data_IF_948302662760
#
_entry.id   IF_948302662760
#
_cell.length_a   1.000
_cell.length_b   1.000
_cell.length_c   1.000
_cell.angle_alpha   90.00
_cell.angle_beta   90.00
_cell.angle_gamma   90.00
#
_symmetry.space_group_name_H-M   'P 1'
#
loop_
_entity.id
_entity.type
_entity.pdbx_description
1 polymer ?
#
# COMPACT_ATOMS: atom_id res chain seq x y z
N UNK A 1 2.16 -42.71 -60.90
CA UNK A 1 1.69 -44.14 -61.25
C UNK A 1 0.64 -44.10 -59.83
N UNK A 2 -0.61 -43.87 -60.51
CA UNK A 2 -1.78 -44.85 -60.14
C UNK A 2 -1.81 -45.65 -58.18
N UNK A 3 -2.49 -45.54 -58.25
CA UNK A 3 -4.20 -45.35 -58.24
C UNK A 3 -5.00 -45.23 -57.05
N UNK A 4 -6.26 -44.55 -56.97
CA UNK A 4 -7.46 -44.93 -56.31
C UNK A 4 -7.88 -46.12 -56.75
N UNK A 5 -8.57 -46.72 -56.08
CA UNK A 5 -10.23 -47.27 -56.21
C UNK A 5 -11.03 -46.99 -54.99
N UNK A 6 -12.04 -46.48 -54.56
CA UNK A 6 -13.58 -46.43 -54.94
C UNK A 6 -14.67 -47.44 -54.31
N UNK A 7 -15.42 -46.92 -53.43
CA UNK A 7 -16.97 -47.47 -53.42
C UNK A 7 -17.48 -49.09 -53.03
N UNK A 8 -18.34 -48.76 -52.30
CA UNK A 8 -19.40 -49.57 -52.00
C UNK A 8 -20.47 -48.95 -51.20
N UNK A 9 -21.36 -48.58 -51.55
CA UNK A 9 -23.38 -48.16 -51.12
C UNK A 9 -24.02 -49.53 -50.79
N UNK A 10 -24.61 -50.20 -50.06
CA UNK A 10 -26.08 -50.02 -49.74
C UNK A 10 -26.67 -50.27 -48.89
N UNK A 11 -27.58 -50.29 -48.98
CA UNK A 11 -28.55 -50.04 -47.59
C UNK A 11 -29.91 -50.93 -47.45
N UNK A 12 -30.25 -50.96 -46.16
CA UNK A 12 -32.00 -51.45 -46.06
C UNK A 12 -32.51 -50.85 -45.12
N UNK A 13 -33.70 -50.96 -45.52
CA UNK A 13 -34.98 -50.16 -44.55
C UNK A 13 -35.71 -51.32 -44.30
N UNK A 14 -36.71 -50.63 -43.22
CA UNK A 14 -37.55 -51.46 -42.87
C UNK A 14 -38.20 -51.76 -41.16
N UNK A 15 -38.38 -50.95 -40.56
CA UNK A 15 -40.00 -51.23 -40.41
C UNK A 15 -40.42 -51.99 -39.40
N UNK A 16 -41.06 -51.23 -38.02
CA UNK A 16 -42.43 -51.64 -37.15
C UNK A 16 -42.28 -50.94 -35.83
N UNK A 17 -43.29 -50.04 -36.01
CA UNK A 17 -44.48 -50.05 -35.39
C UNK A 17 -44.80 -50.33 -34.01
N UNK A 18 -45.10 -48.49 -33.00
CA UNK A 18 -45.77 -48.96 -32.10
C UNK A 18 -45.84 -50.13 -30.73
N UNK A 19 -45.62 -49.41 -29.53
CA UNK A 19 -46.85 -49.30 -28.51
C UNK A 19 -46.54 -48.13 -27.30
N UNK A 20 -47.15 -47.36 -27.05
CA UNK A 20 -47.13 -46.40 -26.22
C UNK A 20 -47.05 -47.18 -24.28
N UNK A 21 -45.98 -46.10 -23.62
CA UNK A 21 -46.33 -46.03 -22.11
C UNK A 21 -45.87 -44.75 -21.87
N UNK A 22 -47.39 -44.07 -21.53
CA UNK A 22 -47.06 -42.53 -21.03
C UNK A 22 -46.13 -42.75 -19.46
N UNK A 23 -44.98 -41.99 -19.73
CA UNK A 23 -44.62 -42.26 -18.15
C UNK A 23 -44.41 -40.53 -17.87
N UNK A 24 -45.13 -39.94 -17.54
CA UNK A 24 -44.73 -38.43 -16.44
C UNK A 24 -43.43 -38.58 -16.34
N UNK A 25 -42.25 -38.37 -16.73
CA UNK A 25 -41.35 -38.00 -15.81
C UNK A 25 -41.63 -36.27 -15.50
N UNK A 26 -41.80 -36.01 -14.08
CA UNK A 26 -41.65 -34.66 -13.05
C UNK A 26 -40.14 -34.55 -13.40
N UNK A 27 -40.13 -33.37 -13.87
CA UNK A 27 -39.10 -32.88 -14.10
C UNK A 27 -39.14 -32.24 -12.68
N UNK A 28 -38.87 -32.91 -11.54
CA UNK A 28 -38.45 -31.27 -10.38
C UNK A 28 -36.95 -30.46 -10.96
N UNK A 29 -37.74 -29.81 -11.56
CA UNK A 29 -36.22 -28.93 -11.69
C UNK A 29 -35.74 -28.33 -10.17
N UNK A 30 -34.44 -29.03 -10.21
CA UNK A 30 -33.64 -28.49 -9.05
C UNK A 30 -33.12 -27.35 -9.35
N UNK A 31 -33.70 -26.33 -9.13
CA UNK A 31 -33.28 -24.90 -8.96
C UNK A 31 -32.03 -24.75 -8.33
N UNK A 32 -31.36 -25.57 -8.84
CA UNK A 32 -29.82 -25.06 -8.28
C UNK A 32 -29.65 -23.18 -7.91
N UNK A 33 -30.20 -22.97 -6.72
CA UNK A 33 -28.90 -21.97 -6.36
C UNK A 33 -27.74 -21.57 -6.79
N UNK A 34 -27.43 -21.05 -7.82
CA UNK A 34 -26.27 -20.69 -8.09
C UNK A 34 -26.14 -19.98 -6.99
N UNK A 35 -25.14 -20.62 -5.63
CA UNK A 35 -24.36 -19.46 -4.94
C UNK A 35 -23.69 -18.16 -5.67
N UNK A 36 -23.99 -17.10 -5.15
CA UNK A 36 -23.34 -16.14 -5.77
C UNK A 36 -22.14 -15.91 -5.81
N UNK A 37 -21.42 -15.68 -6.88
CA UNK A 37 -19.94 -16.24 -7.11
C UNK A 37 -19.00 -15.51 -6.25
N UNK A 38 -18.50 -15.43 -4.92
CA UNK A 38 -17.60 -15.10 -4.31
C UNK A 38 -16.83 -14.08 -4.66
N UNK A 39 -16.74 -12.89 -4.44
CA UNK A 39 -16.26 -11.90 -5.11
C UNK A 39 -15.11 -11.66 -4.18
N UNK A 40 -13.76 -11.28 -4.58
CA UNK A 40 -12.70 -11.50 -4.12
C UNK A 40 -12.09 -9.53 -3.70
N UNK A 41 -11.54 -9.28 -2.70
CA UNK A 41 -10.79 -8.26 -2.65
C UNK A 41 -9.57 -8.01 -2.42
N UNK A 42 -8.73 -7.64 -3.48
CA UNK A 42 -7.15 -7.51 -3.28
C UNK A 42 -6.76 -6.31 -2.75
N UNK A 43 -5.76 -6.60 -2.01
CA UNK A 43 -5.53 -5.66 -0.93
C UNK A 43 -3.89 -5.63 -0.63
N UNK A 44 -3.31 -4.30 -1.47
CA UNK A 44 -2.32 -4.19 -1.31
C UNK A 44 -1.54 -3.99 -0.36
N UNK A 45 -0.14 -4.15 0.02
CA UNK A 45 0.95 -3.96 1.40
C UNK A 45 2.00 -4.06 1.27
N UNK A 46 2.55 -2.94 2.06
CA UNK A 46 4.21 -3.49 2.09
C UNK A 46 4.59 -4.10 3.83
N UNK A 47 5.73 -4.05 3.95
CA UNK A 47 6.18 -4.38 5.34
C UNK A 47 5.84 -3.55 6.12
N UNK A 48 5.88 -2.17 6.07
CA UNK A 48 5.75 -0.88 6.54
C UNK A 48 4.41 -0.94 6.79
N UNK A 49 3.45 -1.71 6.08
CA UNK A 49 2.12 -1.47 6.56
C UNK A 49 1.60 -2.42 7.53
N UNK A 50 1.93 -2.15 9.04
CA UNK A 50 1.83 -2.67 9.94
C UNK A 50 1.09 -3.60 10.50
N UNK A 51 -0.54 -2.68 10.08
CA UNK A 51 -1.82 -2.90 11.10
C UNK A 51 -2.31 -4.11 9.81
N UNK A 52 -1.97 -3.58 8.32
CA UNK A 52 -2.00 -4.99 7.46
C UNK A 52 -1.55 -6.66 7.49
N UNK A 53 -0.74 -5.98 8.08
CA UNK A 53 0.30 -7.30 8.37
C UNK A 53 -0.11 -7.97 9.33
N UNK A 54 -0.81 -7.39 10.30
CA UNK A 54 -1.26 -7.95 11.76
C UNK A 54 -2.62 -8.62 11.34
N UNK A 55 -3.61 -7.56 10.01
CA UNK A 55 -4.82 -8.18 9.70
C UNK A 55 -4.77 -9.39 9.31
N UNK A 56 -4.11 -9.57 8.34
CA UNK A 56 -3.57 -10.88 7.73
C UNK A 56 -3.08 -11.91 8.43
N UNK A 57 -2.23 -11.55 9.64
CA UNK A 57 -1.77 -12.59 10.49
C UNK A 57 -2.80 -13.63 11.09
N UNK A 58 -3.85 -12.28 11.34
CA UNK A 58 -4.88 -12.93 12.40
C UNK A 58 -6.35 -13.16 11.63
N UNK A 59 -6.20 -12.96 10.31
CA UNK A 59 -7.59 -13.19 9.63
C UNK A 59 -9.02 -12.56 9.97
N UNK A 60 -8.34 -11.03 10.11
CA UNK A 60 -9.40 -10.20 10.33
C UNK A 60 -10.52 -9.87 9.81
N UNK A 61 -9.82 -9.24 8.22
CA UNK A 61 -10.82 -9.18 7.40
C UNK A 61 -11.47 -10.04 7.01
N UNK A 62 -10.98 -11.61 6.64
CA UNK A 62 -11.80 -12.35 6.18
C UNK A 62 -12.63 -12.88 6.84
N UNK A 63 -12.63 -12.70 8.11
CA UNK A 63 -13.83 -12.36 9.08
C UNK A 63 -15.60 -11.61 9.14
N UNK A 64 -14.60 -10.78 8.74
CA UNK A 64 -15.09 -9.42 8.78
C UNK A 64 -16.06 -9.30 7.38
N UNK A 65 -15.42 -9.86 6.47
CA UNK A 65 -16.04 -9.83 4.99
C UNK A 65 -16.70 -11.34 4.62
N UNK A 66 -16.75 -12.34 5.21
CA UNK A 66 -17.58 -13.08 5.16
C UNK A 66 -18.72 -13.28 5.20
N UNK A 67 -19.57 -12.54 5.94
CA UNK A 67 -20.75 -11.90 5.80
C UNK A 67 -21.53 -11.01 4.44
N UNK A 68 -20.33 -10.79 4.25
CA UNK A 68 -20.64 -10.01 2.76
C UNK A 68 -20.48 -10.65 1.03
N UNK A 69 -19.79 -11.96 1.62
CA UNK A 69 -19.57 -13.18 0.76
C UNK A 69 -18.55 -12.49 0.05
N UNK A 70 -17.28 -12.14 0.46
CA UNK A 70 -15.97 -11.27 -0.30
C UNK A 70 -15.07 -12.11 0.49
N UNK A 71 -14.01 -12.58 -0.19
CA UNK A 71 -13.01 -13.41 0.06
C UNK A 71 -11.89 -11.99 -0.18
N UNK A 72 -10.31 -12.44 0.64
CA UNK A 72 -8.98 -11.27 0.82
C UNK A 72 -8.23 -11.88 -0.23
N UNK A 73 -7.58 -11.40 -0.73
CA UNK A 73 -6.12 -11.47 -1.59
C UNK A 73 -5.36 -10.65 -1.25
N UNK A 74 -4.36 -10.67 -0.69
CA UNK A 74 -2.79 -9.99 -0.12
C UNK A 74 -2.35 -10.14 -1.20
N UNK A 75 -1.61 -9.16 -2.03
CA UNK A 75 -0.62 -8.73 -2.69
C UNK A 75 0.75 -8.17 -2.17
N UNK A 76 1.71 -8.25 -1.66
CA UNK A 76 2.81 -7.59 -1.29
C UNK A 76 3.50 -6.93 -2.53
N UNK A 77 4.24 -5.83 -1.63
CA UNK A 77 4.58 -4.95 -2.74
C UNK A 77 6.08 -4.08 -2.09
N UNK A 78 7.33 -4.15 -2.63
CA UNK A 78 8.26 -3.78 -2.05
C UNK A 78 8.05 -1.82 -1.25
N UNK A 79 7.31 -1.29 -2.15
CA UNK A 79 7.28 0.27 -1.75
C UNK A 79 5.75 0.37 -1.86
N UNK A 80 5.45 1.41 -1.82
CA UNK A 80 4.34 2.10 -2.22
C UNK A 80 4.16 2.97 -3.48
N UNK A 81 5.00 3.51 -4.15
CA UNK A 81 5.14 3.75 -5.75
C UNK A 81 5.00 2.54 -6.68
N UNK A 82 5.52 1.37 -6.42
CA UNK A 82 4.88 -0.15 -6.82
C UNK A 82 3.59 -0.29 -6.86
N UNK A 83 3.24 0.11 -5.25
CA UNK A 83 1.71 -0.72 -5.02
C UNK A 83 0.89 0.19 -6.30
N UNK A 84 0.90 1.44 -5.82
CA UNK A 84 -0.28 2.43 -6.70
C UNK A 84 -0.01 1.99 -7.92
N UNK A 85 1.14 1.87 -8.92
CA UNK A 85 0.93 1.30 -10.23
C UNK A 85 0.02 0.00 -10.42
N UNK A 86 0.14 -1.12 -9.20
CA UNK A 86 -0.53 -2.32 -9.21
C UNK A 86 -2.09 -1.77 -9.05
N UNK A 87 -2.31 -0.54 -8.22
CA UNK A 87 -3.86 -0.10 -8.07
C UNK A 87 -4.21 0.39 -8.94
N UNK A 88 -3.57 0.93 -10.49
CA UNK A 88 -3.72 1.92 -11.31
C UNK A 88 -4.13 0.94 -12.70
N UNK A 89 -2.90 -0.49 -12.57
CA UNK A 89 -3.44 -1.16 -13.41
C UNK A 89 -4.80 -2.41 -12.94
N UNK A 90 -5.09 -2.23 -11.72
CA UNK A 90 -5.95 -3.11 -11.50
C UNK A 90 -5.83 -4.24 -10.73
N UNK A 91 -4.29 -4.68 -10.47
CA UNK A 91 -4.06 -5.58 -9.67
C UNK A 91 -4.11 -5.52 -8.28
N UNK A 92 -4.84 -4.55 -7.74
CA UNK A 92 -5.24 -4.23 -6.17
C UNK A 92 -6.53 -3.67 -6.38
N UNK A 93 -7.07 -3.28 -5.26
CA UNK A 93 -8.55 -2.97 -5.34
C UNK A 93 -8.42 -1.58 -4.29
N UNK A 94 -7.49 -1.74 -3.02
CA UNK A 94 -7.16 -1.20 -1.85
C UNK A 94 -5.79 -1.31 -1.59
N UNK A 95 -5.13 -0.04 -1.04
CA UNK A 95 -3.83 0.00 -0.45
C UNK A 95 -3.56 0.18 0.60
N UNK A 96 -2.62 -0.16 1.11
CA UNK A 96 -1.94 0.97 2.41
C UNK A 96 -0.25 1.89 2.13
N UNK A 97 -0.60 3.25 1.73
CA UNK A 97 0.73 3.93 1.48
C UNK A 97 1.01 4.98 2.41
N UNK A 98 2.34 5.70 2.34
CA UNK A 98 2.73 6.94 2.68
C UNK A 98 2.20 7.79 2.21
N UNK A 99 2.35 9.38 2.60
CA UNK A 99 1.94 10.81 2.10
C UNK A 99 2.22 10.81 0.73
N UNK A 100 3.57 10.70 -0.05
CA UNK A 100 4.12 10.78 -1.45
C UNK A 100 3.88 9.83 -2.17
N UNK A 101 3.55 8.97 -2.55
CA UNK A 101 2.61 7.99 -3.35
C UNK A 101 2.03 8.15 -4.07
N UNK A 102 0.58 8.59 -3.45
CA UNK A 102 -0.48 8.81 -4.23
C UNK A 102 -0.37 10.02 -4.85
N UNK A 103 0.70 11.02 -4.40
CA UNK A 103 1.08 12.38 -5.78
C UNK A 103 1.22 11.93 -6.89
N UNK A 104 2.08 10.86 -6.43
CA UNK A 104 3.13 10.60 -7.69
C UNK A 104 1.71 9.89 -8.53
N UNK A 105 0.95 9.42 -8.23
CA UNK A 105 -0.17 8.64 -8.78
C UNK A 105 -0.62 9.37 -8.92
N UNK A 106 -1.70 10.15 -8.79
CA UNK A 106 -2.48 11.24 -9.40
C UNK A 106 -1.82 12.06 -10.26
N UNK A 107 -0.36 12.88 -9.84
CA UNK A 107 0.03 13.14 -11.23
C UNK A 107 0.26 12.68 -12.22
N UNK A 108 0.41 11.20 -12.56
CA UNK A 108 0.49 9.99 -13.19
C UNK A 108 -1.50 9.60 -14.00
N UNK A 109 -2.05 10.42 -13.44
CA UNK A 109 -3.60 10.00 -13.76
C UNK A 109 -4.35 9.08 -12.95
N UNK A 110 -3.55 8.07 -11.98
CA UNK A 110 -4.27 7.25 -11.63
C UNK A 110 -5.68 7.66 -10.50
N UNK A 111 -6.66 6.76 -11.00
CA UNK A 111 -7.99 6.86 -10.38
C UNK A 111 -8.35 5.98 -9.12
N UNK A 112 -8.06 7.06 -7.84
CA UNK A 112 -8.82 6.29 -7.07
C UNK A 112 -8.96 7.51 -5.82
N UNK A 113 -9.41 7.11 -4.53
CA UNK A 113 -9.93 8.17 -3.49
C UNK A 113 -9.41 7.37 -2.05
N UNK A 114 -8.96 8.93 -1.52
CA UNK A 114 -8.41 8.53 0.09
C UNK A 114 -9.51 7.72 0.87
N UNK A 115 -9.77 6.89 1.49
CA UNK A 115 -10.71 6.18 2.57
C UNK A 115 -10.27 6.55 3.85
N UNK A 116 -9.21 6.50 3.72
CA UNK A 116 -8.55 6.71 5.42
C UNK A 116 -7.48 7.25 5.52
N UNK A 117 -6.96 7.50 6.49
CA UNK A 117 -5.44 7.71 7.56
C UNK A 117 -4.69 7.44 8.54
N UNK A 118 -3.83 7.54 8.97
CA UNK A 118 -3.23 6.82 10.02
C UNK A 118 -2.61 8.60 10.24
N UNK A 119 -2.61 8.64 11.93
CA UNK A 119 -2.03 10.06 12.45
C UNK A 119 -0.48 10.52 11.66
N UNK A 120 0.01 11.58 12.13
CA UNK A 120 2.14 11.88 11.64
C UNK A 120 2.46 10.90 12.32
N UNK A 121 3.65 10.27 11.99
CA UNK A 121 4.15 9.30 12.53
C UNK A 121 5.47 9.80 11.89
N UNK A 122 5.95 10.96 12.57
CA UNK A 122 7.28 11.75 12.45
C UNK A 122 8.92 11.07 12.62
N UNK A 123 8.69 10.37 13.37
CA UNK A 123 9.81 9.51 13.87
C UNK A 123 9.63 8.01 13.28
N UNK A 124 8.77 7.74 12.64
CA UNK A 124 8.63 6.85 11.89
C UNK A 124 9.83 6.60 10.29
N UNK A 125 10.22 8.06 9.79
CA UNK A 125 11.20 7.97 8.95
C UNK A 125 12.17 8.97 9.14
N UNK A 126 13.59 8.14 8.79
CA UNK A 126 14.95 8.94 9.40
C UNK A 126 15.71 9.44 7.90
N UNK A 127 16.93 10.06 7.67
CA UNK A 127 17.82 9.75 7.01
C UNK A 127 18.71 9.28 8.14
N UNK A 128 19.99 8.26 7.70
CA UNK A 128 20.49 7.82 8.29
C UNK A 128 21.55 7.77 8.05
N UNK A 129 23.02 7.29 8.37
CA UNK A 129 24.15 7.40 7.94
C UNK A 129 24.78 5.99 9.03
N UNK A 130 25.96 5.68 8.58
CA UNK A 130 26.95 4.50 9.01
C UNK A 130 28.12 5.16 10.36
N UNK A 131 27.38 4.35 11.75
CA UNK A 131 28.02 4.33 12.63
C UNK A 131 28.90 4.95 12.67
N UNK A 132 29.78 5.18 12.31
CA UNK A 132 31.36 5.55 11.75
C UNK A 132 31.34 6.98 10.94
N UNK A 133 30.43 7.59 10.50
CA UNK A 133 30.02 8.46 9.19
C UNK A 133 31.18 9.60 9.60
N UNK A 134 31.46 10.59 9.33
CA UNK A 134 31.52 11.42 9.52
C UNK A 134 30.54 12.81 9.38
N UNK A 135 29.37 12.53 8.73
CA UNK A 135 28.50 13.71 8.56
C UNK A 135 27.82 13.72 9.79
N UNK A 136 27.65 14.77 10.49
CA UNK A 136 26.62 15.04 12.01
C UNK A 136 25.94 15.72 11.15
N UNK A 137 25.17 17.10 10.42
CA UNK A 137 24.38 17.22 10.13
C UNK A 137 24.19 17.03 8.54
N UNK A 138 22.62 17.73 8.47
CA UNK A 138 22.22 17.70 6.81
C UNK A 138 23.67 18.36 6.53
N UNK A 139 23.73 19.76 6.74
CA UNK A 139 24.88 20.26 5.77
C UNK A 139 25.66 19.93 5.40
N UNK A 140 26.42 18.43 6.01
CA UNK A 140 27.24 17.81 5.62
C UNK A 140 27.29 16.25 4.25
N UNK A 141 25.85 16.58 4.28
CA UNK A 141 25.44 15.92 2.98
C UNK A 141 25.71 16.48 1.69
N UNK A 142 26.44 17.52 1.67
CA UNK A 142 26.54 18.02 0.16
C UNK A 142 27.88 17.44 -0.82
N UNK A 143 27.45 16.92 -1.94
CA UNK A 143 27.87 15.75 -2.86
C UNK A 143 27.66 14.46 -2.62
N UNK A 144 27.45 13.95 -1.20
CA UNK A 144 27.09 13.11 -1.02
C UNK A 144 25.81 12.07 -1.80
N UNK A 145 26.57 10.93 -2.04
CA UNK A 145 25.35 9.51 -2.34
C UNK A 145 24.44 9.41 -1.44
N UNK A 146 23.35 9.35 -1.29
CA UNK A 146 21.94 9.35 -0.43
C UNK A 146 21.32 8.25 -1.12
N UNK A 147 20.99 7.14 -0.90
CA UNK A 147 20.23 6.33 -0.64
C UNK A 147 18.51 6.42 -0.75
N UNK A 148 17.85 6.67 -1.78
CA UNK A 148 16.24 6.68 -1.14
C UNK A 148 15.15 5.49 -2.04
N UNK A 149 13.98 5.31 -1.89
CA UNK A 149 12.94 4.71 -2.82
C UNK A 149 12.39 6.35 -3.16
N UNK A 150 12.45 6.54 -4.87
CA UNK A 150 11.83 7.76 -5.83
C UNK A 150 10.59 8.05 -5.64
N UNK A 151 9.85 8.72 -4.99
CA UNK A 151 8.48 9.18 -5.27
C UNK A 151 7.62 8.74 -3.56
N UNK A 152 8.55 8.24 -2.61
CA UNK A 152 7.65 7.56 -1.46
C UNK A 152 8.36 8.54 -0.33
N UNK A 153 7.62 8.86 0.58
CA UNK A 153 7.65 9.57 1.91
C UNK A 153 8.98 10.07 1.96
N UNK A 154 10.20 9.08 2.01
CA UNK A 154 11.30 10.16 2.06
C UNK A 154 12.33 10.51 1.09
N UNK A 155 11.24 10.76 -0.13
CA UNK A 155 11.90 11.42 -0.94
C UNK A 155 11.56 12.98 -0.71
N UNK A 156 10.30 12.95 -0.15
CA UNK A 156 9.79 14.10 0.80
C UNK A 156 10.57 14.78 1.99
N UNK A 157 10.97 13.99 3.20
CA UNK A 157 11.51 13.51 3.58
C UNK A 157 13.49 14.06 3.86
N UNK A 158 13.79 14.09 2.40
CA UNK A 158 14.95 14.46 1.90
C UNK A 158 14.73 15.53 1.59
N UNK A 159 14.05 16.48 0.68
CA UNK A 159 13.55 17.50 0.38
C UNK A 159 13.03 18.50 1.10
N UNK A 160 12.99 18.38 2.37
CA UNK A 160 12.36 19.31 3.70
C UNK A 160 13.53 19.31 4.06
N UNK A 161 14.42 18.06 4.49
CA UNK A 161 15.63 18.58 5.56
C UNK A 161 16.87 19.54 4.83
N UNK A 162 16.88 19.23 3.40
CA UNK A 162 17.65 20.08 2.64
C UNK A 162 17.42 21.53 2.33
N UNK A 163 16.22 21.57 2.40
CA UNK A 163 15.41 22.96 2.10
C UNK A 163 16.16 23.98 3.47
N UNK A 164 15.31 23.00 4.67
CA UNK A 164 15.95 23.90 6.44
C UNK A 164 17.45 23.79 6.68
N UNK A 165 18.55 23.22 5.77
CA UNK A 165 20.02 23.17 6.10
C UNK A 165 20.11 24.22 4.71
N UNK A 166 19.52 24.54 4.38
CA UNK A 166 19.77 25.99 3.37
C UNK A 166 20.66 25.32 2.10
N UNK A 167 20.15 24.13 1.86
CA UNK A 167 20.70 23.24 0.70
C UNK A 167 19.54 23.03 -0.78
N UNK A 168 20.22 22.73 -1.80
CA UNK A 168 19.23 22.22 -2.95
C UNK A 168 19.23 21.26 -2.91
N UNK A 169 17.97 20.14 -3.61
CA UNK A 169 18.09 19.32 -3.85
C UNK A 169 19.49 18.91 -4.99
N UNK A 170 19.87 19.66 -6.12
CA UNK A 170 21.27 19.23 -7.02
C UNK A 170 22.21 19.47 -6.06
N UNK A 171 22.03 19.65 -4.59
CA UNK A 171 23.42 19.36 -3.81
C UNK A 171 23.72 18.30 -3.37
N UNK A 172 23.15 17.43 -3.87
CA UNK A 172 23.48 15.98 -3.11
C UNK A 172 23.56 15.46 -4.50
N UNK A 173 23.61 13.54 -3.89
CA UNK A 173 23.45 13.08 -5.06
C UNK A 173 22.48 11.62 -4.78
N UNK A 174 21.43 11.55 -5.34
CA UNK A 174 20.44 10.64 -4.80
C UNK A 174 20.34 9.64 -5.88
N UNK A 175 20.02 8.57 -5.10
CA UNK A 175 20.11 7.18 -5.61
C UNK A 175 19.35 6.39 -5.36
N UNK A 176 18.62 6.10 -6.31
CA UNK A 176 17.24 5.68 -6.16
C UNK A 176 17.05 4.19 -6.58
N UNK A 177 16.52 3.14 -4.92
CA UNK A 177 17.04 2.11 -4.97
C UNK A 177 15.30 1.55 -3.89
N UNK A 178 15.10 0.28 -4.79
CA UNK A 178 14.15 -0.36 -3.75
C UNK A 178 14.63 -0.50 -2.00
N UNK A 179 14.24 -0.51 -0.76
CA UNK A 179 14.68 -0.59 -0.09
C UNK A 179 15.26 -1.99 0.64
N UNK A 180 15.20 -2.98 0.33
CA UNK A 180 16.38 -4.18 0.41
C UNK A 180 17.60 -3.69 -0.52
N UNK A 181 17.65 -3.51 -1.61
CA UNK A 181 18.53 -2.67 -2.05
C UNK A 181 19.41 -1.85 -1.79
N UNK A 182 18.62 -0.97 -1.24
CA UNK A 182 18.97 0.56 -0.72
C UNK A 182 20.31 0.44 0.64
N UNK A 183 19.38 -0.86 1.30
CA UNK A 183 20.13 -1.69 2.49
C UNK A 183 21.42 -1.67 2.31
N UNK A 184 21.24 -3.01 1.30
CA UNK A 184 22.97 -3.63 0.69
C UNK A 184 23.81 -2.63 0.23
N UNK A 185 22.85 -1.28 -0.21
CA UNK A 185 24.53 -0.36 -0.87
C UNK A 185 24.78 0.49 0.45
N UNK A 186 23.95 0.87 1.14
CA UNK A 186 24.45 1.56 2.98
C UNK A 186 25.31 0.66 3.80
N UNK A 187 24.92 -0.91 3.65
CA UNK A 187 26.28 -1.89 4.32
C UNK A 187 27.42 -1.84 4.09
N UNK A 188 27.02 -1.46 2.69
CA UNK A 188 28.67 -1.67 1.50
C UNK A 188 29.45 -0.30 2.08
N UNK A 189 28.79 0.88 1.96
CA UNK A 189 29.28 1.56 2.11
C UNK A 189 29.26 2.43 0.11
N UNK A 190 28.31 1.67 -0.50
CA UNK A 190 28.32 2.24 -1.55
C UNK A 190 27.55 3.57 -1.81
N UNK A 191 27.03 4.10 -0.81
CA UNK A 191 26.06 5.31 -0.64
C UNK A 191 26.32 6.29 0.87
N UNK A 192 26.63 7.21 0.85
CA UNK A 192 27.33 7.88 2.16
C UNK A 192 25.87 7.71 3.39
N UNK A 193 24.33 7.96 3.14
CA UNK A 193 23.18 8.15 3.44
C UNK A 193 22.28 7.00 2.86
N UNK A 194 21.44 7.18 3.81
CA UNK A 194 20.41 6.14 3.53
C UNK A 194 18.88 6.89 4.03
N UNK A 195 17.86 7.57 3.53
CA UNK A 195 16.51 7.85 3.81
C UNK A 195 15.58 6.73 4.03
N UNK A 196 14.88 6.61 4.98
CA UNK A 196 14.07 5.20 4.89
C UNK A 196 13.52 4.88 6.48
N UNK A 197 12.21 4.43 6.13
CA UNK A 197 11.09 4.68 6.90
C UNK A 197 11.13 2.85 8.08
N UNK A 198 10.24 3.28 9.14
CA UNK A 198 10.19 1.83 9.52
C UNK A 198 9.27 0.54 8.79
N UNK A 199 9.79 -0.39 8.97
CA UNK A 199 10.55 -1.29 10.22
C UNK A 199 12.41 -1.18 9.40
N UNK A 200 12.11 -0.69 8.78
CA UNK A 200 13.51 -1.17 8.32
C UNK A 200 14.56 0.01 8.68
N UNK A 201 14.29 1.51 9.25
CA UNK A 201 14.79 2.18 10.20
C UNK A 201 14.94 1.12 11.39
N UNK A 202 14.25 0.73 12.34
CA UNK A 202 14.43 0.11 13.68
C UNK A 202 15.62 -0.89 13.24
N UNK A 203 15.29 -1.84 12.22
CA UNK A 203 16.51 -2.79 11.64
C UNK A 203 17.58 -1.98 11.54
N UNK A 204 18.07 -1.26 10.86
CA UNK A 204 19.42 -0.54 10.63
C UNK A 204 19.94 0.19 11.88
N UNK A 205 19.05 0.82 12.77
CA UNK A 205 19.29 1.45 13.49
C UNK A 205 19.96 0.10 14.61
N UNK A 206 19.32 -1.16 15.02
CA UNK A 206 19.46 -2.10 16.04
C UNK A 206 20.91 -3.59 15.60
N UNK A 207 20.48 -2.88 13.77
CA UNK A 207 21.78 -4.61 13.61
C UNK A 207 22.52 -3.80 13.32
N UNK A 208 22.58 -2.54 12.64
CA UNK A 208 24.52 -2.28 11.54
C UNK A 208 24.88 -0.89 13.04
N UNK A 209 23.66 -0.51 14.12
CA UNK A 209 24.63 0.47 14.55
C UNK A 209 23.99 2.11 13.71
N UNK A 210 23.35 2.15 13.20
CA UNK A 210 23.35 3.81 12.04
C UNK A 210 22.94 4.61 13.09
N UNK A 211 22.93 5.46 12.51
CA UNK A 211 22.85 6.99 13.38
C UNK A 211 21.60 7.82 12.70
N UNK A 212 20.97 8.12 13.29
CA UNK A 212 19.79 9.32 12.36
C UNK A 212 20.75 10.74 12.80
N UNK A 213 20.31 11.45 11.36
CA UNK A 213 21.11 12.67 11.02
C UNK A 213 19.84 13.55 11.16
N UNK A 214 18.62 13.38 10.72
CA UNK A 214 17.43 14.00 10.58
C UNK A 214 16.11 12.93 10.81
N UNK A 215 14.96 13.12 11.33
CA UNK A 215 13.47 12.56 10.88
C UNK A 215 13.01 13.34 10.66
N UNK A 216 11.31 13.51 10.37
CA UNK A 216 10.02 13.87 10.84
C UNK A 216 10.02 15.39 11.23
N UNK A 217 10.80 15.24 12.56
CA UNK A 217 10.21 15.84 13.47
C UNK A 217 10.37 17.74 13.30
N UNK A 218 10.04 18.04 14.21
CA UNK A 218 10.19 19.75 14.31
C UNK A 218 9.53 20.53 12.85
N UNK A 219 8.62 19.52 11.85
CA UNK A 219 7.75 20.16 11.17
C UNK A 219 8.73 19.87 9.85
N UNK A 220 9.44 18.99 9.89
CA UNK A 220 10.11 18.41 8.73
C UNK A 220 9.41 17.47 7.67
N UNK A 221 8.65 16.54 8.32
CA UNK A 221 7.62 15.54 7.57
C UNK A 221 6.74 15.46 8.61
N UNK A 222 5.11 15.41 8.19
CA UNK A 222 4.26 14.73 8.76
C UNK A 222 4.30 13.04 8.81
N UNK A 223 5.12 12.38 7.75
CA UNK A 223 5.02 11.12 7.73
C UNK A 223 3.84 10.41 7.68
N UNK A 224 2.29 10.90 6.93
CA UNK A 224 0.82 10.15 6.99
C UNK A 224 1.36 8.93 6.27
N UNK A 225 -0.07 8.52 6.93
CA UNK A 225 -0.39 6.80 6.07
C UNK A 225 -1.44 6.91 5.37
N UNK A 226 -1.70 6.67 4.27
CA UNK A 226 -3.11 6.67 3.89
C UNK A 226 -3.52 5.77 3.65
N UNK A 227 -4.88 5.45 3.61
CA UNK A 227 -5.85 3.71 3.07
C UNK A 227 -6.06 4.26 1.86
N UNK A 228 -5.87 3.61 0.53
CA UNK A 228 -6.33 3.89 -0.61
C UNK A 228 -7.30 2.99 -1.55
N UNK A 229 -7.93 3.29 -2.15
CA UNK A 229 -9.01 2.77 -3.12
C UNK A 229 -9.14 3.18 -4.20
N UNK A 230 -9.43 2.18 -5.21
CA UNK A 230 -9.86 2.12 -6.55
C UNK A 230 -11.01 2.81 -6.55
N UNK A 231 -10.98 3.62 -7.54
CA UNK A 231 -12.61 4.67 -6.97
C UNK A 231 -13.74 4.36 -7.56
N UNK A 232 -13.95 3.10 -8.72
CA UNK A 232 -14.78 2.46 -9.21
C UNK A 232 -14.97 1.40 -8.38
N UNK A 233 -14.11 0.60 -7.37
CA UNK A 233 -14.55 -0.44 -6.54
C UNK A 233 -15.39 0.51 -5.20
N UNK A 234 -14.46 1.35 -4.80
CA UNK A 234 -14.87 1.95 -3.65
C UNK A 234 -16.45 2.58 -3.75
N UNK A 235 -16.84 2.86 -5.26
CA UNK A 235 -18.47 3.49 -5.11
C UNK A 235 -19.18 2.18 -5.74
N UNK A 236 -18.81 0.98 -6.20
CA UNK A 236 -19.52 -0.30 -6.58
C UNK A 236 -19.62 -0.97 -4.84
N UNK A 237 -18.94 -0.95 -4.03
CA UNK A 237 -18.42 -1.75 -2.70
C UNK A 237 -18.79 -0.80 -1.68
N UNK A 238 -19.27 0.66 -1.28
CA UNK A 238 -18.94 0.96 -0.28
C UNK A 238 -18.91 0.21 1.42
N UNK A 239 -20.22 -0.65 0.87
CA UNK A 239 -20.01 -1.58 2.07
C UNK A 239 -19.07 -2.44 2.75
N UNK A 240 -17.88 -2.61 1.53
CA UNK A 240 -16.46 -3.46 1.87
C UNK A 240 -15.85 -2.26 2.50
N UNK A 241 -15.94 -1.48 1.60
CA UNK A 241 -14.81 -0.22 2.29
C UNK A 241 -15.03 0.34 3.37
N UNK A 242 -15.95 0.35 3.82
CA UNK A 242 -16.91 0.59 5.52
C UNK A 242 -16.25 -0.41 6.42
N UNK A 243 -16.11 -1.85 6.03
CA UNK A 243 -16.37 -2.92 7.00
C UNK A 243 -14.52 -2.95 6.96
N UNK A 244 -13.85 -2.46 5.92
CA UNK A 244 -12.35 -2.47 6.13
C UNK A 244 -11.74 -1.56 7.02
N UNK A 245 -12.08 -0.27 7.12
CA UNK A 245 -12.36 0.57 8.09
C UNK A 245 -12.52 0.52 9.28
N UNK A 246 -13.90 -0.02 9.55
CA UNK A 246 -14.39 -0.30 10.66
C UNK A 246 -13.16 -1.51 12.04
N UNK A 247 -12.69 -2.27 10.73
CA UNK A 247 -11.97 -3.57 11.35
C UNK A 247 -10.19 -2.44 11.32
N UNK A 248 -9.99 -2.04 10.71
CA UNK A 248 -8.81 -1.20 10.43
C UNK A 248 -8.78 -0.17 11.86
N UNK A 249 -10.06 0.73 11.84
CA UNK A 249 -10.30 1.27 13.74
C UNK A 249 -10.14 0.25 14.66
N UNK A 250 -10.49 -1.27 14.73
CA UNK A 250 -10.77 -1.95 15.77
C UNK A 250 -9.23 -2.72 15.81
N UNK A 251 -8.87 -2.81 15.18
CA UNK A 251 -7.43 -3.44 15.21
C UNK A 251 -5.99 -2.37 15.49
N UNK A 252 -6.24 -1.46 15.24
CA UNK A 252 -5.33 -0.39 15.55
C UNK A 252 -5.22 -0.04 16.96
N UNK A 253 -6.47 0.06 17.18
CA UNK A 253 -6.84 -0.07 19.10
C UNK A 253 -6.08 -0.70 19.58
N UNK A 254 -6.08 -2.17 19.18
CA UNK A 254 -6.16 -2.98 19.60
C UNK A 254 -4.15 -3.49 19.84
N UNK A 255 -4.12 -3.44 18.49
CA UNK A 255 -2.45 -2.79 17.92
C UNK A 255 -1.53 -1.66 19.47
N UNK A 256 -2.10 -0.59 19.22
CA UNK A 256 -1.45 0.08 20.27
C UNK A 256 -1.50 -0.32 21.75
N UNK A 257 -2.89 -0.66 22.16
CA UNK A 257 -2.56 -1.34 23.17
C UNK A 257 -1.71 -2.61 23.70
N UNK A 258 -1.38 -3.18 23.05
CA UNK A 258 -0.72 -4.70 22.76
C UNK A 258 0.81 -4.57 21.83
N UNK A 259 1.50 -3.57 21.91
CA UNK A 259 2.40 -2.96 20.88
C UNK A 259 3.29 -4.54 21.28
N UNK A 260 3.88 -5.07 22.23
CA UNK A 260 4.86 -6.19 22.63
C UNK A 260 3.93 -7.45 22.09
N UNK A 261 3.03 -7.99 22.03
CA UNK A 261 1.96 -8.70 21.23
C UNK A 261 1.98 -8.76 20.05
N UNK A 262 1.86 -7.67 19.57
CA UNK A 262 1.81 -7.14 18.10
C UNK A 262 3.05 -7.75 17.44
N UNK A 263 4.03 -7.03 18.01
CA UNK A 263 5.34 -6.74 17.24
C UNK A 263 5.65 -8.96 17.60
N UNK A 264 5.41 -9.46 18.21
CA UNK A 264 5.85 -11.12 18.42
C UNK A 264 4.66 -11.41 17.32
N UNK A 265 4.14 -11.10 17.01
CA UNK A 265 2.64 -11.48 15.70
C UNK A 265 3.73 -11.56 14.35
N UNK A 266 3.98 -10.05 14.27
CA UNK A 266 4.08 -9.46 12.84
C UNK A 266 5.84 -9.53 12.61
N UNK A 267 6.48 -9.55 13.64
CA UNK A 267 7.79 -9.40 13.68
C UNK A 267 8.53 -10.82 12.70
N UNK A 268 8.30 -12.21 12.61
CA UNK A 268 8.55 -13.16 11.93
C UNK A 268 8.05 -13.01 10.42
N UNK A 269 6.79 -12.47 9.92
CA UNK A 269 6.72 -12.13 9.15
C UNK A 269 7.07 -10.79 8.14
N UNK A 270 7.56 -10.19 8.73
CA UNK A 270 8.77 -9.29 8.26
C UNK A 270 10.12 -9.53 8.42
N UNK A 271 10.40 -10.72 8.95
CA UNK A 271 12.00 -10.96 9.25
C UNK A 271 12.65 -10.55 9.89
N UNK A 272 12.14 -10.09 11.19
CA UNK A 272 12.53 -9.46 12.14
C UNK A 272 12.44 -10.15 12.87
N UNK A 273 13.37 -9.28 14.05
CA UNK A 273 13.72 -9.57 15.87
C UNK A 273 12.10 -9.16 16.40
N UNK A 274 11.82 -9.80 17.36
CA UNK A 274 10.62 -8.97 17.87
C UNK A 274 10.87 -7.92 18.79
N UNK A 275 12.06 -7.35 19.40
CA UNK A 275 12.59 -6.37 19.90
C UNK A 275 12.59 -5.23 18.66
N UNK A 276 13.09 -5.62 17.45
CA UNK A 276 13.27 -4.58 16.27
C UNK A 276 11.75 -4.22 15.55
N UNK A 277 10.81 -5.07 15.20
CA UNK A 277 9.46 -4.57 15.16
C UNK A 277 8.73 -3.72 16.34
N UNK A 278 9.11 -4.57 17.89
CA UNK A 278 8.32 -3.24 18.99
C UNK A 278 8.85 -2.27 18.75
N UNK A 279 9.94 -1.55 18.56
CA UNK A 279 10.62 -0.09 18.32
C UNK A 279 9.93 0.59 16.83
N UNK A 280 10.06 -0.25 16.16
CA UNK A 280 9.30 0.19 14.90
C UNK A 280 7.85 0.95 15.03
N UNK A 281 6.73 -0.50 15.99
CA UNK A 281 5.62 0.29 16.17
C UNK A 281 5.18 0.95 17.10
N UNK A 282 6.12 1.34 17.95
CA UNK A 282 6.37 2.61 19.03
C UNK A 282 6.30 4.17 18.12
N UNK A 283 6.96 3.90 16.99
CA UNK A 283 6.93 5.51 16.29
C UNK A 283 5.61 5.45 15.75
N UNK A 284 4.45 5.00 15.47
CA UNK A 284 3.03 4.96 14.70
C UNK A 284 2.17 5.11 15.98
N UNK A 285 0.74 6.04 15.67
CA UNK A 285 -0.22 5.88 16.61
C UNK A 285 -1.28 4.90 16.32
N UNK A 286 -1.51 4.12 14.83
CA UNK A 286 -2.78 3.07 14.69
C UNK A 286 -4.08 3.92 14.97
N UNK A 287 -3.92 5.23 14.63
CA UNK A 287 -5.33 5.87 15.52
C UNK A 287 -6.23 5.90 13.90
N UNK A 288 -6.74 4.80 12.69
CA UNK A 288 -7.28 5.21 11.79
C UNK A 288 -8.59 6.27 11.69
N UNK A 289 -8.48 7.06 11.04
CA UNK A 289 -9.75 8.08 10.87
C UNK A 289 -9.59 8.39 9.38
N UNK A 290 -11.08 9.03 9.57
CA UNK A 290 -11.43 9.73 8.07
C UNK A 290 -10.36 11.25 7.97
N UNK A 291 -10.22 11.34 6.44
CA UNK A 291 -9.55 12.66 6.52
C UNK A 291 -10.39 13.80 6.65
N UNK A 292 -9.36 14.33 7.63
CA UNK A 292 -9.69 15.71 7.92
C UNK A 292 -9.43 16.98 6.96
N UNK A 293 -9.63 18.12 6.92
CA UNK A 293 -9.33 19.04 6.29
C UNK A 293 -8.05 19.36 6.16
N UNK A 294 -7.96 19.22 7.58
CA UNK A 294 -6.07 19.80 8.07
C UNK A 294 -5.19 18.97 7.38
N UNK A 295 -5.80 17.22 6.91
CA UNK A 295 -4.79 16.48 6.82
C UNK A 295 -4.57 16.55 5.03
N UNK A 296 -6.13 16.64 4.62
CA UNK A 296 -5.99 17.50 2.83
C UNK A 296 -4.80 18.66 2.44
N UNK A 297 -5.20 19.48 3.43
CA UNK A 297 -3.92 20.72 3.46
C UNK A 297 -2.25 20.22 3.46
N UNK A 298 -2.23 19.83 4.34
CA UNK A 298 -0.92 19.34 4.38
C UNK A 298 -0.43 18.45 3.60
N UNK A 299 -1.05 17.44 3.03
CA UNK A 299 -1.21 16.67 1.90
C UNK A 299 -1.34 17.48 0.59
N UNK A 300 -1.54 18.30 0.24
CA UNK A 300 -1.95 19.46 -1.06
C UNK A 300 -0.44 20.03 -0.79
N UNK A 301 0.21 20.47 0.58
CA UNK A 301 1.71 21.52 0.52
C UNK A 301 2.88 20.25 -0.10
N UNK A 302 2.60 18.71 0.14
CA UNK A 302 3.81 17.71 -0.05
C UNK A 302 3.58 17.90 -1.71
N UNK A 303 2.16 17.77 -2.36
CA UNK A 303 2.26 18.25 -3.59
C UNK A 303 2.58 19.28 -4.07
N UNK A 304 2.18 20.36 -3.57
CA UNK A 304 3.19 21.47 -4.30
C UNK A 304 4.49 21.57 -4.39
N UNK A 305 5.11 21.25 -2.90
CA UNK A 305 6.08 21.41 -2.94
C UNK A 305 6.87 20.39 -4.22
N UNK A 306 6.66 19.38 -4.27
CA UNK A 306 7.14 18.08 -5.42
C UNK A 306 6.70 18.85 -7.14
N UNK A 307 5.68 19.85 -7.34
CA UNK A 307 5.82 20.41 -8.39
C UNK A 307 6.35 21.41 -8.52
N UNK A 308 6.87 22.52 -7.23
CA UNK A 308 7.66 23.39 -7.22
C UNK A 308 8.81 23.10 -7.89
N UNK A 309 9.57 22.12 -7.34
CA UNK A 309 11.09 21.30 -7.77
C UNK A 309 10.96 20.44 -8.90
N UNK A 310 9.72 20.60 -9.83
CA UNK A 310 9.43 19.61 -10.86
C UNK A 310 9.77 17.99 -10.86
N UNK A 311 9.31 17.68 -9.62
CA UNK A 311 9.80 15.98 -9.17
C UNK A 311 8.59 15.82 -9.64
N UNK A 312 7.44 16.50 -9.97
CA UNK A 312 5.90 15.85 -10.82
C UNK A 312 5.99 16.68 -12.21
N UNK A 313 5.13 16.45 -13.33
CA UNK A 313 5.03 16.82 -14.75
C UNK A 313 3.63 18.26 -14.42
N UNK A 314 3.01 17.99 -13.56
CA UNK A 314 2.19 18.65 -13.35
C UNK A 314 1.07 19.35 -12.08
N UNK A 315 0.80 20.08 -11.54
CA UNK A 315 0.20 20.55 -10.11
C UNK A 315 -0.86 19.29 -10.02
N UNK A 316 -0.97 18.67 -9.11
CA UNK A 316 -1.97 18.02 -8.40
C UNK A 316 -3.13 18.76 -7.22
N UNK A 317 -4.20 18.10 -7.25
CA UNK A 317 -5.31 18.80 -6.57
C UNK A 317 -5.96 17.45 -5.46
N UNK A 318 -5.64 17.04 -4.25
CA UNK A 318 -5.40 16.76 -3.65
C UNK A 318 -7.31 16.20 -3.35
N UNK A 319 -7.77 17.40 -3.44
CA UNK A 319 -9.33 17.38 -2.93
C UNK A 319 -10.24 16.70 -4.12
N UNK A 320 -9.24 16.25 -5.81
CA UNK A 320 -9.72 15.69 -6.34
C UNK A 320 -9.72 13.94 -6.53
N UNK A 321 -8.92 13.73 -5.23
CA UNK A 321 -9.22 12.38 -4.73
C UNK A 321 -9.56 11.86 -3.59
N UNK A 322 -10.63 13.09 -3.03
CA UNK A 322 -11.41 13.00 -1.67
C UNK A 322 -12.34 12.45 -1.79
N UNK A 323 -13.09 11.43 -1.39
CA UNK A 323 -14.98 10.89 -1.52
C UNK A 323 -15.75 12.12 -0.76
N UNK A 324 -16.83 12.10 -2.49
CA UNK A 324 -17.59 13.41 -2.45
C UNK A 324 -18.28 13.73 -1.40
N UNK A 325 -17.82 13.10 0.09
CA UNK A 325 -18.95 13.67 1.15
C UNK A 325 -17.98 14.08 2.00
N UNK A 326 -16.90 13.43 1.83
CA UNK A 326 -15.56 13.90 3.35
C UNK A 326 -15.73 15.32 3.83
N UNK A 327 -15.61 16.33 3.09
CA UNK A 327 -15.51 17.54 2.84
C UNK A 327 -16.85 18.51 3.76
N UNK A 328 -18.16 17.45 3.39
CA UNK A 328 -19.39 18.33 4.19
C UNK A 328 -19.65 17.93 5.46
N UNK A 329 -18.84 16.88 6.11
CA UNK A 329 -18.85 17.13 7.71
C UNK A 329 -17.82 17.65 8.74
N UNK A 330 -16.90 17.94 8.16
CA UNK A 330 -16.15 18.85 8.41
C UNK A 330 -15.78 20.82 8.84
N UNK A 331 -17.62 21.31 7.79
CA UNK A 331 -17.55 22.57 7.88
C UNK A 331 -19.23 22.86 8.69
N UNK A 332 -19.61 21.54 9.37
CA UNK A 332 -20.65 21.70 10.07
C UNK A 332 -20.72 21.12 11.22
N UNK A 333 -19.79 22.10 11.81
CA UNK A 333 -20.23 22.92 13.61
C UNK A 333 -19.58 24.61 13.70
#
# INVERSE_FOLDING_TARGET
MTAKPTIARRPWLRTALLLGAAAGTLLLGAHGHAQPERSELRIGFQKGASLFVLQKAQGTLEKRFAPLNVGVKWVEFPAGPQLLEGLNVGSVDVGFVGEAPPIFAQAAGANFVYVGHDPAAPEAEALVVPKDSPVKTVADLKGRKIALNKGSNVHYLLVRALERAGLKYSDVQPVFLAPADARAAFEKGSVDAWVIWDPFLAAVEKQSGARIVVDGRDGVANNYQFYLAERGYAQKRPDVIKALFDDSVEQGRWLKANLKQAAAIIAPLQGLEPAVAELALQRYQFNVAPLSASVAADQQKVADTFHELKLIPKPVRIADALPGNALKTASGN
#
